data_IF_628010567965
#
_entry.id   IF_628010567965
#
_cell.length_a   1.000
_cell.length_b   1.000
_cell.length_c   1.000
_cell.angle_alpha   90.00
_cell.angle_beta   90.00
_cell.angle_gamma   90.00
#
_symmetry.space_group_name_H-M   'P 1'
#
loop_
_entity.id
_entity.type
_entity.pdbx_description
1 polymer ?
#
# COMPACT_ATOMS: atom_id res chain seq x y z
N UNK A 1 -4.68 -54.45 10.79
CA UNK A 1 -4.33 -53.30 10.17
C UNK A 1 -5.32 -52.68 10.58
N UNK A 2 -4.61 -51.70 11.77
CA UNK A 2 -4.43 -50.18 12.15
C UNK A 2 -3.75 -49.83 13.53
N UNK A 3 -2.55 -49.85 13.15
CA UNK A 3 -1.28 -49.15 13.87
C UNK A 3 -0.53 -48.36 13.24
N UNK A 4 -0.82 -48.70 12.00
CA UNK A 4 0.05 -47.53 11.44
C UNK A 4 -0.35 -46.57 11.17
N UNK A 5 -1.52 -46.27 11.06
CA UNK A 5 -2.18 -44.51 10.94
C UNK A 5 -2.42 -43.99 12.06
N UNK A 6 -2.54 -44.17 13.54
CA UNK A 6 -2.35 -43.46 14.46
C UNK A 6 -1.03 -43.16 14.79
N UNK A 7 0.00 -43.53 14.50
CA UNK A 7 1.25 -42.14 14.07
C UNK A 7 1.45 -41.48 13.49
N UNK A 8 0.86 -41.56 12.69
CA UNK A 8 1.43 -40.18 11.51
C UNK A 8 0.56 -39.19 11.81
N UNK A 9 -0.72 -39.58 12.57
CA UNK A 9 -1.69 -38.34 12.93
C UNK A 9 -0.98 -37.33 14.31
N UNK A 10 -0.38 -38.57 14.73
CA UNK A 10 0.08 -37.91 16.16
C UNK A 10 1.59 -37.44 16.03
N UNK A 11 2.29 -37.63 14.64
CA UNK A 11 3.02 -36.91 14.63
C UNK A 11 3.20 -35.42 13.65
N UNK A 12 2.19 -35.36 12.84
CA UNK A 12 1.90 -34.18 12.34
C UNK A 12 1.20 -33.20 13.14
N UNK A 13 0.56 -33.43 14.68
CA UNK A 13 0.45 -33.03 15.44
C UNK A 13 1.16 -31.92 16.61
N UNK A 14 2.60 -32.97 16.61
CA UNK A 14 3.28 -32.23 16.91
C UNK A 14 4.84 -31.58 16.42
N UNK A 15 4.62 -31.65 14.97
CA UNK A 15 5.11 -30.49 14.18
C UNK A 15 4.51 -29.21 13.96
N UNK A 16 3.56 -29.15 14.27
CA UNK A 16 2.48 -27.93 14.56
C UNK A 16 2.33 -27.46 15.79
N UNK A 17 3.11 -28.00 16.55
CA UNK A 17 3.26 -26.96 18.26
C UNK A 17 4.60 -26.24 18.47
N UNK A 18 5.44 -26.63 17.35
CA UNK A 18 7.12 -25.87 17.06
C UNK A 18 7.30 -25.00 16.25
N UNK A 19 6.12 -24.66 15.40
CA UNK A 19 6.39 -23.57 14.71
C UNK A 19 5.74 -22.39 15.70
N UNK A 20 5.28 -22.60 16.67
CA UNK A 20 4.51 -20.74 17.44
C UNK A 20 5.03 -19.90 18.15
N UNK A 21 6.80 -20.15 18.30
CA UNK A 21 7.64 -19.60 19.38
C UNK A 21 9.26 -18.81 18.36
N UNK A 22 8.58 -18.76 17.14
CA UNK A 22 9.44 -17.83 16.93
C UNK A 22 9.61 -16.68 15.48
N UNK A 23 8.54 -16.43 15.93
CA UNK A 23 7.39 -15.27 15.43
C UNK A 23 7.45 -14.20 16.05
N UNK A 24 7.92 -14.27 17.16
CA UNK A 24 7.76 -13.24 18.50
C UNK A 24 9.09 -11.87 18.12
N UNK A 25 10.19 -12.27 17.08
CA UNK A 25 11.11 -11.32 17.16
C UNK A 25 11.00 -9.87 15.92
N UNK A 26 9.91 -10.65 15.15
CA UNK A 26 9.65 -9.71 13.74
C UNK A 26 8.13 -9.45 13.61
N UNK A 27 7.66 -8.86 14.29
CA UNK A 27 5.85 -8.92 14.10
C UNK A 27 4.85 -9.02 15.09
N UNK A 28 5.42 -8.60 16.37
CA UNK A 28 4.49 -8.33 17.47
C UNK A 28 5.09 -6.89 18.48
N UNK A 29 4.76 -5.79 18.13
CA UNK A 29 4.26 -5.32 19.24
C UNK A 29 3.22 -4.96 19.99
N UNK A 30 2.80 -5.05 20.73
CA UNK A 30 1.40 -4.70 21.62
C UNK A 30 1.55 -2.97 20.94
N UNK A 31 0.05 -2.42 20.69
CA UNK A 31 -0.01 -1.45 20.56
C UNK A 31 -0.59 -1.14 21.83
N UNK A 32 0.36 -0.13 23.07
CA UNK A 32 -0.26 0.20 24.54
C UNK A 32 -1.46 1.60 24.04
N UNK A 33 -0.95 1.58 23.27
CA UNK A 33 -1.85 3.00 22.68
C UNK A 33 -1.68 3.09 20.76
N UNK A 34 -3.41 3.23 20.34
CA UNK A 34 -3.44 3.58 19.15
C UNK A 34 -3.14 4.70 18.48
N UNK A 35 -2.74 5.34 19.26
CA UNK A 35 -1.78 6.98 19.17
C UNK A 35 0.18 7.11 19.28
N UNK A 36 0.32 5.64 19.18
CA UNK A 36 1.70 5.65 19.88
C UNK A 36 2.34 5.15 18.43
N UNK A 37 3.44 5.40 17.63
CA UNK A 37 3.77 4.64 16.61
C UNK A 37 4.45 3.30 16.89
N UNK A 38 4.02 2.54 16.19
CA UNK A 38 4.43 0.71 16.04
C UNK A 38 5.99 0.92 16.83
N UNK A 39 6.06 -0.05 17.58
CA UNK A 39 7.32 0.15 18.36
C UNK A 39 8.23 -0.96 17.45
N UNK A 40 9.29 -0.64 17.38
CA UNK A 40 10.44 -1.22 16.13
C UNK A 40 10.55 -2.21 17.29
N UNK A 41 10.57 -3.64 16.67
CA UNK A 41 10.37 -5.01 17.29
C UNK A 41 12.10 -5.11 17.34
N UNK A 42 12.08 -5.63 18.58
CA UNK A 42 13.25 -6.14 19.42
C UNK A 42 14.38 -6.31 18.01
N UNK A 43 15.33 -5.68 17.86
CA UNK A 43 16.58 -6.25 16.99
C UNK A 43 17.95 -5.52 18.00
N UNK A 44 18.89 -6.54 17.40
CA UNK A 44 20.28 -6.62 18.07
C UNK A 44 20.78 -4.96 17.84
N UNK A 45 21.49 -4.53 19.15
CA UNK A 45 21.98 -2.78 19.05
C UNK A 45 22.12 -2.39 18.14
N UNK A 46 22.89 -3.04 17.50
CA UNK A 46 23.25 -2.08 15.89
C UNK A 46 23.10 -1.82 15.04
N UNK A 47 21.54 -2.82 14.97
CA UNK A 47 20.16 -2.61 13.97
C UNK A 47 19.20 -1.80 14.35
N UNK A 48 19.26 -1.59 15.65
CA UNK A 48 18.05 -0.96 16.27
C UNK A 48 18.69 0.46 16.00
N UNK A 49 20.11 0.74 16.30
CA UNK A 49 20.12 2.66 16.00
C UNK A 49 20.25 2.62 14.75
N UNK A 50 20.44 1.83 14.03
CA UNK A 50 20.21 2.49 11.98
C UNK A 50 18.51 2.34 12.26
N UNK A 51 17.59 1.58 12.84
CA UNK A 51 16.42 1.80 12.47
C UNK A 51 15.33 3.38 13.72
N UNK A 52 15.80 3.61 14.21
CA UNK A 52 15.86 4.42 15.64
C UNK A 52 16.60 5.76 14.60
N UNK A 53 17.78 5.80 13.57
CA UNK A 53 18.38 6.88 12.89
C UNK A 53 17.54 7.06 11.74
N UNK A 54 16.90 5.86 10.85
CA UNK A 54 15.93 5.37 10.01
C UNK A 54 14.60 6.15 10.45
N UNK A 55 13.63 6.08 11.59
CA UNK A 55 13.05 6.43 12.25
C UNK A 55 12.91 8.40 12.31
N UNK A 56 14.24 8.63 12.90
CA UNK A 56 14.50 10.11 12.63
C UNK A 56 14.20 10.83 11.49
N UNK A 57 15.06 9.85 10.00
CA UNK A 57 15.17 10.52 9.26
C UNK A 57 13.19 10.41 8.71
N UNK A 58 12.63 9.32 8.43
CA UNK A 58 10.86 9.58 8.10
C UNK A 58 10.21 10.80 8.52
N UNK A 59 10.86 10.96 9.80
CA UNK A 59 9.58 12.34 10.64
C UNK A 59 10.47 13.23 10.00
N UNK A 60 11.40 13.42 9.77
CA UNK A 60 12.23 14.65 9.27
C UNK A 60 11.45 15.69 8.32
N UNK A 61 11.41 16.72 7.88
CA UNK A 61 11.01 17.32 7.04
C UNK A 61 12.29 17.76 6.14
N UNK A 62 12.59 17.62 5.09
CA UNK A 62 13.57 18.22 4.16
C UNK A 62 13.08 19.64 4.13
N UNK A 63 14.48 20.15 3.42
CA UNK A 63 14.45 21.59 3.65
C UNK A 63 14.89 21.90 2.13
N UNK A 64 14.70 22.76 1.51
CA UNK A 64 15.06 23.90 0.34
C UNK A 64 17.05 23.74 0.27
N UNK A 65 17.71 23.55 -0.88
CA UNK A 65 18.89 23.13 -1.04
C UNK A 65 19.78 24.60 -0.50
N UNK A 66 20.76 24.19 -0.05
CA UNK A 66 21.45 25.69 0.65
C UNK A 66 21.14 26.13 2.01
N UNK A 67 19.62 25.44 2.81
CA UNK A 67 19.18 26.33 4.04
C UNK A 67 20.63 26.22 4.80
N UNK A 68 20.54 27.17 5.66
CA UNK A 68 21.70 27.39 6.78
C UNK A 68 21.43 26.33 7.95
N UNK A 69 22.33 25.73 8.31
CA UNK A 69 22.18 24.56 9.05
C UNK A 69 21.58 23.28 8.98
N UNK A 70 20.53 23.22 7.88
CA UNK A 70 20.27 21.96 7.76
C UNK A 70 21.18 20.82 6.80
N UNK A 71 22.78 21.23 6.61
CA UNK A 71 23.65 20.16 5.67
C UNK A 71 23.11 18.88 6.47
N UNK A 72 22.52 17.76 5.14
CA UNK A 72 22.52 16.36 5.26
C UNK A 72 20.81 16.28 5.26
N UNK A 73 19.95 17.24 5.32
CA UNK A 73 18.77 17.14 4.95
C UNK A 73 18.10 18.43 4.00
N UNK A 74 18.98 18.74 3.30
CA UNK A 74 18.23 19.52 2.07
C UNK A 74 18.27 19.39 0.92
N UNK A 75 17.82 20.25 0.08
CA UNK A 75 17.83 19.16 -1.28
C UNK A 75 16.22 19.09 -1.52
N UNK A 76 15.14 19.10 -0.71
CA UNK A 76 13.85 19.23 -0.83
C UNK A 76 13.71 19.80 -2.63
N UNK A 77 13.37 18.97 -3.87
CA UNK A 77 12.81 19.64 -4.65
C UNK A 77 11.98 20.63 -5.26
N UNK A 78 12.15 21.40 -6.25
CA UNK A 78 11.34 22.82 -6.29
C UNK A 78 9.94 22.77 -6.33
N UNK A 79 9.21 21.42 -6.48
CA UNK A 79 7.99 20.68 -6.74
C UNK A 79 7.82 19.37 -5.62
N UNK A 80 7.20 19.46 -5.25
CA UNK A 80 6.99 17.75 -4.32
C UNK A 80 5.56 18.22 -3.91
N UNK A 81 5.30 16.86 -3.56
CA UNK A 81 3.99 16.24 -3.04
C UNK A 81 3.97 16.37 -1.71
N UNK A 82 4.96 16.04 -0.97
CA UNK A 82 5.10 16.33 0.85
C UNK A 82 6.77 16.35 1.16
N UNK A 83 7.19 16.98 2.34
CA UNK A 83 8.70 17.25 2.74
C UNK A 83 9.12 16.69 3.50
N UNK A 84 7.47 15.35 4.04
CA UNK A 84 8.62 14.25 4.60
C UNK A 84 7.90 12.97 4.90
N UNK A 85 8.01 11.63 5.26
CA UNK A 85 7.31 10.35 4.94
C UNK A 85 6.34 10.32 5.85
N UNK A 86 6.32 10.95 6.92
CA UNK A 86 5.37 10.77 7.93
C UNK A 86 4.03 11.68 7.95
N UNK A 87 4.25 12.64 6.74
CA UNK A 87 3.34 13.74 6.78
C UNK A 87 2.26 12.35 5.43
N UNK A 88 2.26 11.68 5.02
CA UNK A 88 1.74 10.39 4.63
C UNK A 88 1.61 9.46 5.04
N UNK A 89 2.18 8.79 5.68
CA UNK A 89 2.74 8.05 6.98
C UNK A 89 2.73 7.80 7.86
N UNK A 90 1.38 8.56 8.53
CA UNK A 90 1.67 8.85 10.35
C UNK A 90 1.69 7.81 11.09
N UNK A 91 3.31 7.49 11.67
CA UNK A 91 3.43 6.51 12.62
C UNK A 91 3.31 5.19 11.68
N UNK A 92 3.91 5.44 10.51
CA UNK A 92 3.62 4.11 9.11
C UNK A 92 2.20 3.49 9.05
N UNK A 93 1.53 4.33 9.80
CA UNK A 93 0.12 3.75 9.05
C UNK A 93 -0.65 4.00 7.71
N UNK A 94 -1.89 3.56 7.39
CA UNK A 94 -2.21 4.25 6.66
C UNK A 94 -2.76 5.76 6.10
N UNK A 95 -2.87 6.33 5.48
CA UNK A 95 -2.99 7.60 5.26
C UNK A 95 -4.59 7.91 5.64
N UNK A 96 -5.18 9.53 6.13
CA UNK A 96 -6.47 9.52 6.22
C UNK A 96 -7.17 9.88 4.99
N UNK A 97 -8.16 9.31 4.88
CA UNK A 97 -8.81 9.64 3.45
C UNK A 97 -9.33 11.25 3.20
N UNK A 98 -9.41 11.35 1.98
CA UNK A 98 -10.25 12.41 1.82
C UNK A 98 -12.11 12.39 2.23
N UNK A 99 -12.23 13.18 3.29
CA UNK A 99 -13.38 13.12 3.53
C UNK A 99 -14.62 13.60 3.06
N UNK A 100 -14.38 14.80 2.11
CA UNK A 100 -15.58 15.36 1.45
C UNK A 100 -15.13 15.92 -0.30
N UNK A 101 -15.64 16.12 -0.75
CA UNK A 101 -15.50 16.46 -2.23
C UNK A 101 -14.47 18.18 -2.16
N UNK A 102 -13.74 18.01 -2.93
CA UNK A 102 -13.04 19.32 -3.04
C UNK A 102 -11.38 18.84 -3.34
N UNK A 103 -10.61 20.02 -2.74
CA UNK A 103 -8.57 19.23 -2.87
C UNK A 103 -8.31 18.34 -2.33
N UNK A 104 -7.69 17.31 -2.90
CA UNK A 104 -7.49 16.24 -2.52
C UNK A 104 -6.63 16.61 -1.20
N UNK A 105 -6.22 15.92 -0.02
CA UNK A 105 -5.34 15.96 0.68
C UNK A 105 -3.86 15.84 0.10
N UNK A 106 -2.45 16.08 0.46
CA UNK A 106 -1.12 15.21 0.07
C UNK A 106 -0.89 14.19 0.09
N UNK A 107 -1.88 13.31 1.21
CA UNK A 107 -2.16 12.05 1.65
C UNK A 107 -2.60 11.28 0.32
N UNK A 108 -3.28 11.71 -0.45
CA UNK A 108 -3.32 11.09 -1.92
C UNK A 108 -2.67 11.16 -2.92
N UNK A 109 -1.29 10.81 -3.09
CA UNK A 109 -0.48 11.01 -4.40
C UNK A 109 -1.25 10.64 -5.85
N UNK A 110 -0.40 11.50 -6.50
CA UNK A 110 -1.61 11.53 -7.84
C UNK A 110 -0.19 11.10 -8.93
N UNK A 111 -0.40 9.97 -9.25
CA UNK A 111 0.55 9.39 -10.09
C UNK A 111 -0.17 9.61 -11.71
N UNK A 112 0.80 9.87 -12.93
CA UNK A 112 0.13 10.19 -14.16
C UNK A 112 0.78 9.33 -14.80
N UNK A 113 0.39 8.99 -15.75
CA UNK A 113 0.48 8.30 -17.15
C UNK A 113 0.15 8.23 -18.28
N UNK A 114 0.35 7.94 -19.76
CA UNK A 114 0.11 8.64 -20.77
C UNK A 114 -0.69 6.63 -21.46
N UNK A 115 -1.69 6.50 -21.66
CA UNK A 115 -2.33 4.98 -22.15
C UNK A 115 -1.15 4.99 -23.34
N UNK A 116 -0.27 5.28 -23.77
CA UNK A 116 0.52 4.93 -24.65
C UNK A 116 2.23 4.79 -24.01
N UNK A 117 2.28 4.99 -22.93
CA UNK A 117 3.25 5.05 -22.31
C UNK A 117 4.17 3.84 -21.87
N UNK A 118 4.85 3.06 -22.89
CA UNK A 118 5.40 1.70 -22.03
C UNK A 118 6.36 1.89 -21.27
N UNK A 119 7.24 3.17 -21.30
CA UNK A 119 8.30 2.86 -20.64
C UNK A 119 7.95 3.59 -19.49
N UNK A 120 7.56 4.37 -18.66
CA UNK A 120 6.19 4.81 -17.82
C UNK A 120 6.94 5.82 -17.58
N UNK A 121 7.22 7.00 -18.42
CA UNK A 121 7.61 8.08 -18.17
C UNK A 121 6.66 9.47 -17.58
N UNK A 122 5.77 8.56 -17.54
CA UNK A 122 4.19 9.73 -17.39
C UNK A 122 4.07 10.87 -18.11
N UNK A 123 3.20 12.07 -17.49
CA UNK A 123 2.95 13.34 -18.60
C UNK A 123 4.00 13.76 -18.98
N UNK A 124 3.83 14.09 -19.97
CA UNK A 124 5.08 15.28 -21.25
C UNK A 124 5.56 16.07 -20.28
N UNK A 125 4.49 17.02 -19.52
CA UNK A 125 4.66 18.15 -18.67
C UNK A 125 4.61 18.18 -17.05
N UNK A 126 4.57 17.25 -16.52
CA UNK A 126 4.39 16.81 -15.37
C UNK A 126 5.13 15.69 -14.53
N UNK A 127 5.71 15.01 -15.39
CA UNK A 127 6.36 13.78 -15.42
C UNK A 127 5.56 12.53 -14.73
N UNK A 128 6.12 11.67 -13.63
CA UNK A 128 5.14 10.50 -13.49
C UNK A 128 4.14 11.00 -11.99
N UNK A 129 4.33 12.27 -11.64
CA UNK A 129 3.57 12.72 -10.08
C UNK A 129 3.33 13.72 -10.51
N UNK A 130 1.61 13.94 -10.02
CA UNK A 130 1.49 15.60 -9.80
C UNK A 130 1.69 16.27 -8.17
N UNK A 131 2.62 17.11 -8.44
CA UNK A 131 3.13 17.86 -7.54
C UNK A 131 2.54 19.22 -7.31
N UNK A 132 1.52 19.09 -5.75
CA UNK A 132 0.45 19.91 -5.52
C UNK A 132 1.41 21.33 -4.53
N UNK A 133 2.61 20.81 -4.24
CA UNK A 133 3.58 22.33 -3.80
C UNK A 133 4.67 22.57 -4.44
N UNK A 134 5.27 23.66 -3.89
CA UNK A 134 6.00 24.37 -4.29
C UNK A 134 7.07 24.90 -3.44
N UNK A 135 8.56 24.89 -3.62
CA UNK A 135 9.26 26.20 -2.95
C UNK A 135 8.58 27.55 -2.99
N UNK A 136 9.70 28.44 -2.47
CA UNK A 136 9.60 29.64 -2.72
C UNK A 136 9.94 30.45 -3.76
N UNK A 137 8.95 30.72 -5.14
CA UNK A 137 10.04 31.31 -6.29
C UNK A 137 9.42 30.64 -7.76
N UNK A 138 8.52 29.25 -7.00
CA UNK A 138 8.65 28.20 -8.16
C UNK A 138 7.34 27.67 -8.01
N UNK A 139 6.70 26.78 -9.09
CA UNK A 139 5.12 26.92 -9.44
C UNK A 139 4.42 25.50 -8.70
N UNK A 140 3.51 25.45 -8.01
CA UNK A 140 3.25 23.91 -7.87
C UNK A 140 2.78 23.71 -8.87
N UNK A 141 2.44 22.06 -9.55
CA UNK A 141 1.86 21.68 -10.77
C UNK A 141 0.55 22.11 -11.04
N UNK A 142 -0.38 21.68 -10.05
CA UNK A 142 -1.67 21.89 -9.94
C UNK A 142 -2.54 21.10 -8.95
N UNK A 143 -3.84 21.15 -8.62
CA UNK A 143 -4.06 20.37 -7.44
C UNK A 143 -5.26 19.65 -8.20
N UNK A 144 -5.13 18.30 -7.78
CA UNK A 144 -6.44 17.29 -7.97
C UNK A 144 -7.69 17.75 -7.06
N UNK A 145 -9.04 17.49 -7.56
CA UNK A 145 -9.86 18.55 -7.19
C UNK A 145 -10.76 16.71 -7.09
N UNK A 146 -11.68 16.47 -6.12
CA UNK A 146 -12.59 15.03 -5.82
C UNK A 146 -14.20 15.53 -6.41
N UNK A 147 -14.45 14.84 -6.56
CA UNK A 147 -16.15 15.14 -6.43
C UNK A 147 -16.48 13.55 -5.96
N UNK A 148 -17.68 13.60 -5.68
CA UNK A 148 -18.23 12.13 -5.11
C UNK A 148 -19.86 11.62 -5.39
N UNK A 149 -20.27 11.24 -6.27
CA UNK A 149 -21.64 9.94 -6.70
C UNK A 149 -21.84 8.96 -5.75
N UNK A 150 -23.37 9.26 -5.33
CA UNK A 150 -23.41 7.99 -4.19
C UNK A 150 -24.31 7.28 -5.15
N UNK A 151 -23.91 5.88 -5.05
CA UNK A 151 -24.49 4.86 -5.77
C UNK A 151 -25.35 4.26 -4.61
N UNK A 152 -26.39 3.48 -4.85
CA UNK A 152 -27.30 2.99 -4.07
C UNK A 152 -27.84 2.07 -4.10
N UNK A 153 -27.74 0.74 -3.41
CA UNK A 153 -28.84 -0.39 -4.26
C UNK A 153 -28.81 -1.22 -2.42
N UNK A 154 -29.64 -2.48 -2.71
CA UNK A 154 -29.91 -3.24 -1.67
C UNK A 154 -29.47 -4.65 -1.66
N UNK A 155 -28.81 -5.50 -0.50
CA UNK A 155 -28.34 -6.36 -0.02
C UNK A 155 -29.72 -7.47 -0.41
N UNK A 156 -29.52 -8.96 -0.19
CA UNK A 156 -30.85 -9.66 -0.51
C UNK A 156 -31.77 -9.65 0.49
N UNK A 157 -31.36 -9.50 1.78
CA UNK A 157 -32.44 -8.93 2.89
C UNK A 157 -33.66 -7.72 2.60
N UNK A 158 -32.90 -6.98 1.89
CA UNK A 158 -33.41 -5.82 1.42
C UNK A 158 -32.66 -4.61 1.90
N UNK A 159 -32.38 -4.61 2.91
CA UNK A 159 -31.00 -3.65 3.70
C UNK A 159 -31.02 -2.87 2.64
N UNK A 160 -30.39 -1.33 2.59
CA UNK A 160 -30.10 -0.30 1.82
C UNK A 160 -28.40 -0.29 1.79
N UNK A 161 -27.75 -0.15 0.75
CA UNK A 161 -25.94 0.21 0.62
C UNK A 161 -25.74 1.51 0.04
N UNK A 162 -24.70 1.91 0.30
CA UNK A 162 -24.49 3.26 -0.17
C UNK A 162 -22.95 3.10 -0.69
N UNK A 163 -22.56 3.30 -1.97
CA UNK A 163 -21.06 3.88 -2.28
C UNK A 163 -20.69 4.92 -2.97
N UNK A 164 -19.36 5.54 -2.35
CA UNK A 164 -19.08 6.52 -2.87
C UNK A 164 -18.25 6.73 -4.20
N UNK A 165 -18.56 7.19 -5.59
CA UNK A 165 -17.84 6.95 -6.56
C UNK A 165 -17.11 8.41 -6.45
N UNK A 166 -15.56 8.23 -6.71
CA UNK A 166 -15.31 9.36 -6.83
C UNK A 166 -15.10 10.16 -8.31
N UNK A 167 -15.21 10.74 -8.84
CA UNK A 167 -14.68 11.50 -10.02
C UNK A 167 -13.35 12.62 -9.64
N UNK A 168 -12.30 12.54 -10.69
CA UNK A 168 -10.94 13.50 -10.30
C UNK A 168 -11.06 14.01 -11.62
N UNK A 169 -10.39 15.58 -11.18
CA UNK A 169 -10.21 16.40 -12.32
C UNK A 169 -8.95 17.13 -11.91
N UNK A 170 -7.80 17.25 -12.30
CA UNK A 170 -6.75 18.97 -11.91
C UNK A 170 -7.07 19.81 -12.28
N UNK A 171 -6.87 20.92 -11.72
CA UNK A 171 -7.15 22.24 -11.66
C UNK A 171 -5.87 22.58 -11.33
N UNK A 172 -5.45 24.25 -12.08
CA UNK A 172 -4.57 25.12 -11.57
C UNK A 172 -3.42 24.74 -11.71
N UNK A 173 -3.30 23.91 -13.17
CA UNK A 173 -1.96 23.93 -13.72
C UNK A 173 -1.15 24.65 -14.18
N UNK A 174 0.44 24.60 -13.77
CA UNK A 174 1.19 25.75 -13.77
C UNK A 174 1.61 26.01 -15.30
N UNK A 175 1.51 24.72 -16.19
CA UNK A 175 2.16 25.02 -17.89
C UNK A 175 1.11 24.73 -18.63
N UNK A 176 0.89 23.86 -18.77
CA UNK A 176 -0.46 23.30 -19.74
C UNK A 176 -1.36 22.55 -19.13
N UNK A 177 -2.42 22.27 -19.96
CA UNK A 177 -3.49 21.28 -18.95
C UNK A 177 -3.46 20.03 -19.48
N UNK A 178 -3.76 19.26 -18.59
CA UNK A 178 -3.27 17.63 -19.06
C UNK A 178 -4.06 17.37 -19.97
N UNK A 179 -3.50 16.31 -21.09
CA UNK A 179 -3.56 15.87 -22.14
C UNK A 179 -4.66 14.72 -21.84
N UNK A 180 -5.51 14.60 -22.76
CA UNK A 180 -6.80 13.98 -22.76
C UNK A 180 -6.96 12.38 -22.43
N UNK A 181 -5.40 12.11 -23.17
CA UNK A 181 -5.02 10.66 -22.73
C UNK A 181 -4.65 10.05 -21.14
N UNK A 182 -4.29 11.14 -21.07
CA UNK A 182 -3.00 11.26 -19.68
C UNK A 182 -4.33 10.64 -18.71
N UNK A 183 -3.20 9.63 -17.99
CA UNK A 183 -4.38 8.91 -16.94
C UNK A 183 -3.91 9.46 -15.79
N UNK A 184 -5.16 9.62 -14.70
CA UNK A 184 -4.99 10.49 -13.62
C UNK A 184 -4.62 8.85 -12.67
N UNK A 185 -3.90 8.85 -11.81
CA UNK A 185 -3.57 7.53 -10.85
C UNK A 185 -3.87 7.85 -9.52
N UNK A 186 -4.91 8.41 -8.54
CA UNK A 186 -4.76 8.82 -7.41
C UNK A 186 -4.45 7.69 -5.92
N UNK A 187 -3.71 7.57 -5.73
CA UNK A 187 -2.69 6.27 -4.81
C UNK A 187 -3.02 6.74 -3.49
N UNK A 188 -3.63 6.23 -2.13
CA UNK A 188 -3.99 6.61 -0.86
C UNK A 188 -2.35 5.99 -0.45
N UNK A 189 -1.64 6.68 0.56
CA UNK A 189 -0.70 5.98 1.21
C UNK A 189 -1.16 5.29 1.95
N UNK A 190 -0.69 3.65 1.36
CA UNK A 190 -0.70 2.57 2.48
C UNK A 190 0.44 2.24 3.73
N UNK A 191 -0.25 1.23 4.23
CA UNK A 191 0.45 1.01 5.93
C UNK A 191 2.22 0.57 5.32
N UNK A 192 3.08 1.31 6.26
CA UNK A 192 4.42 0.60 6.08
C UNK A 192 4.72 -0.41 7.24
N UNK A 193 3.92 -0.37 8.13
CA UNK A 193 4.01 -1.58 8.83
C UNK A 193 4.11 -2.80 8.28
N UNK A 194 4.90 -3.77 8.86
CA UNK A 194 5.14 -5.04 8.41
C UNK A 194 5.38 -5.53 6.77
N UNK A 195 5.76 -4.31 6.00
CA UNK A 195 6.52 -4.52 4.76
C UNK A 195 7.85 -5.42 4.33
N UNK A 196 8.40 -5.48 5.77
CA UNK A 196 10.22 -5.88 5.92
C UNK A 196 9.39 -7.81 5.61
N UNK A 197 8.14 -7.94 6.30
CA UNK A 197 8.15 -9.29 6.31
C UNK A 197 7.44 -10.02 4.83
N UNK A 198 6.09 -9.20 4.63
CA UNK A 198 6.03 -8.88 2.86
C UNK A 198 7.37 -8.72 2.02
N UNK A 199 8.45 -8.19 2.43
CA UNK A 199 9.68 -8.43 1.52
C UNK A 199 10.33 -9.55 1.50
N UNK A 200 9.95 -10.17 2.87
CA UNK A 200 10.21 -11.59 2.81
C UNK A 200 10.25 -12.95 2.96
N UNK A 201 8.51 -12.88 1.82
CA UNK A 201 7.93 -13.83 0.99
C UNK A 201 8.96 -14.28 -0.14
N UNK A 202 9.12 -15.64 -0.06
CA UNK A 202 9.97 -16.46 -1.02
C UNK A 202 9.07 -16.14 -2.34
N UNK A 203 9.81 -15.56 -3.59
CA UNK A 203 9.26 -15.64 -4.52
C UNK A 203 8.44 -17.04 -5.27
N UNK A 204 9.25 -18.21 -4.85
CA UNK A 204 8.98 -18.90 -5.14
C UNK A 204 7.31 -19.60 -4.40
N UNK A 205 7.26 -19.34 -3.67
CA UNK A 205 5.94 -19.50 -2.72
C UNK A 205 4.86 -18.42 -3.88
N UNK A 206 5.21 -17.21 -4.11
CA UNK A 206 4.26 -16.48 -5.10
C UNK A 206 3.55 -16.64 -6.29
N UNK A 207 5.34 -17.37 -6.87
CA UNK A 207 4.49 -18.01 -8.52
C UNK A 207 4.05 -19.35 -8.60
N UNK A 208 3.80 -20.20 -7.13
CA UNK A 208 3.43 -21.88 -7.01
C UNK A 208 1.79 -21.05 -6.47
N UNK A 209 1.65 -20.08 -5.96
CA UNK A 209 0.02 -19.57 -5.59
C UNK A 209 -0.47 -19.22 -6.99
N UNK A 210 0.15 -18.21 -7.78
CA UNK A 210 -0.06 -17.85 -9.42
C UNK A 210 -0.49 -18.96 -10.16
N UNK A 211 0.11 -20.14 -10.22
CA UNK A 211 -0.20 -21.41 -10.45
C UNK A 211 -1.20 -22.06 -9.77
N UNK A 212 -1.42 -22.17 -8.96
CA UNK A 212 -2.92 -22.88 -8.60
C UNK A 212 -4.20 -22.22 -8.89
N UNK A 213 -4.33 -20.60 -8.71
CA UNK A 213 -4.88 -20.12 -9.32
C UNK A 213 -5.47 -19.81 -10.49
N UNK A 214 -4.14 -20.20 -11.35
CA UNK A 214 -4.52 -20.55 -13.05
C UNK A 214 -5.40 -21.87 -13.19
N UNK A 215 -5.12 -22.94 -12.12
CA UNK A 215 -5.67 -23.95 -12.64
C UNK A 215 -7.59 -23.85 -12.03
N UNK A 216 -7.42 -22.84 -11.13
CA UNK A 216 -8.59 -22.69 -10.63
C UNK A 216 -10.19 -21.60 -11.62
N UNK A 217 -11.23 -21.98 -12.05
CA UNK A 217 -11.81 -21.35 -12.68
C UNK A 217 -12.25 -19.68 -11.77
N UNK A 218 -12.16 -18.81 -12.29
CA UNK A 218 -12.80 -17.67 -11.55
C UNK A 218 -12.06 -16.53 -11.42
N UNK A 219 -10.22 -17.03 -10.58
CA UNK A 219 -9.63 -16.32 -10.20
C UNK A 219 -7.84 -16.85 -10.91
N UNK A 220 -7.57 -15.11 -11.68
CA UNK A 220 -6.34 -15.42 -12.17
C UNK A 220 -5.44 -14.63 -11.55
N UNK A 221 -4.55 -14.57 -10.37
CA UNK A 221 -3.63 -13.56 -10.23
C UNK A 221 -2.38 -13.24 -10.98
N UNK A 222 -1.95 -12.76 -11.20
CA UNK A 222 -0.62 -12.79 -12.13
C UNK A 222 0.17 -12.10 -11.36
N UNK A 223 1.37 -12.19 -11.25
CA UNK A 223 3.12 -12.13 -10.86
C UNK A 223 3.40 -10.86 -11.31
N UNK A 224 3.54 -9.76 -10.72
CA UNK A 224 3.92 -8.57 -11.16
C UNK A 224 5.71 -8.71 -11.19
N UNK A 225 5.94 -8.29 -12.16
CA UNK A 225 7.56 -8.52 -13.02
C UNK A 225 7.46 -6.69 -13.66
N UNK A 226 7.88 -5.64 -12.46
CA UNK A 226 8.34 -4.51 -12.83
C UNK A 226 9.93 -4.53 -14.30
N UNK A 227 9.33 -3.82 -15.11
CA UNK A 227 10.31 -3.45 -16.47
C UNK A 227 11.51 -2.69 -15.48
N UNK A 228 12.84 -4.04 -15.75
CA UNK A 228 14.22 -3.07 -15.56
C UNK A 228 14.42 -3.58 -13.97
N UNK A 229 13.63 -4.08 -13.68
CA UNK A 229 13.89 -4.61 -12.09
C UNK A 229 14.27 -6.51 -11.87
N UNK A 230 15.35 -7.22 -11.51
CA UNK A 230 15.10 -8.33 -11.60
C UNK A 230 14.54 -8.61 -9.95
N UNK A 231 13.23 -9.84 -9.98
CA UNK A 231 12.45 -10.44 -9.16
C UNK A 231 11.13 -9.99 -9.31
N UNK A 232 9.94 -10.48 -8.66
CA UNK A 232 9.10 -10.64 -8.37
C UNK A 232 8.32 -8.91 -7.95
N UNK A 233 7.75 -8.14 -7.95
CA UNK A 233 7.23 -6.87 -7.52
C UNK A 233 6.26 -7.39 -6.37
N UNK A 234 6.34 -6.52 -5.28
CA UNK A 234 5.51 -6.99 -4.24
C UNK A 234 4.97 -5.87 -3.12
N UNK A 235 5.49 -4.56 -3.70
CA UNK A 235 5.30 -3.27 -2.79
C UNK A 235 4.50 -2.05 -3.47
N UNK A 236 3.47 -1.32 -2.99
CA UNK A 236 3.19 -0.71 -3.53
C UNK A 236 1.59 -1.25 -4.13
N UNK A 237 0.58 -0.33 -4.35
CA UNK A 237 -1.07 -0.64 -4.73
C UNK A 237 -0.62 -1.59 -6.32
N UNK A 238 0.21 -1.59 -7.24
CA UNK A 238 0.30 -2.51 -8.75
C UNK A 238 1.56 -3.27 -8.10
N UNK A 239 1.79 -3.53 -7.16
CA UNK A 239 3.82 -4.23 -7.05
C UNK A 239 4.33 -3.67 -8.03
N UNK A 240 4.82 -2.87 -7.99
CA UNK A 240 5.79 -1.26 -8.74
C UNK A 240 7.31 -2.08 -8.27
N UNK A 241 7.58 -2.34 -6.76
CA UNK A 241 8.45 -2.27 -6.39
C UNK A 241 8.70 -3.45 -5.61
N UNK A 242 10.09 -3.90 -6.49
CA UNK A 242 10.61 -5.39 -5.87
C UNK A 242 11.44 -5.88 -4.47
N UNK A 243 11.69 -4.25 -4.05
CA UNK A 243 12.37 -4.35 -2.76
C UNK A 243 11.87 -3.18 -1.87
N UNK A 244 11.93 -2.89 -0.60
CA UNK A 244 11.70 -1.60 0.29
C UNK A 244 12.62 -0.85 0.00
N UNK A 245 13.95 -0.80 -0.73
CA UNK A 245 14.92 -0.07 -1.05
C UNK A 245 14.29 0.59 -1.95
N UNK A 246 14.09 -0.01 -3.94
CA UNK A 246 13.43 -0.03 -4.40
C UNK A 246 12.02 1.49 -4.37
N UNK A 247 11.09 0.88 -3.34
CA UNK A 247 9.93 1.45 -3.02
C UNK A 247 10.41 3.02 -2.71
N UNK A 248 11.37 2.79 -1.22
CA UNK A 248 11.71 3.80 -0.75
C UNK A 248 12.43 4.93 -1.63
N UNK A 249 13.57 4.65 -2.58
CA UNK A 249 14.45 5.54 -3.42
C UNK A 249 13.40 6.16 -4.50
N UNK A 250 12.25 5.84 -4.93
CA UNK A 250 11.25 5.92 -5.62
C UNK A 250 10.29 6.99 -4.90
N UNK A 251 9.98 6.95 -3.60
CA UNK A 251 9.08 7.58 -2.89
C UNK A 251 9.54 9.12 -2.67
N UNK A 252 11.05 8.98 -2.39
CA UNK A 252 11.72 10.70 -2.01
C UNK A 252 12.34 11.05 -3.47
N UNK A 253 12.11 10.54 -4.83
CA UNK A 253 12.51 10.97 -5.64
C UNK A 253 11.28 11.62 -6.59
N UNK A 254 10.09 11.03 -6.65
CA UNK A 254 8.92 11.48 -6.71
C UNK A 254 8.05 12.11 -5.81
N UNK A 255 7.74 11.87 -4.15
CA UNK A 255 7.08 12.90 -3.32
C UNK A 255 8.05 13.72 -3.19
N UNK A 256 9.34 13.71 -3.13
CA UNK A 256 10.02 15.09 -2.39
C UNK A 256 11.05 15.39 -3.45
N UNK A 257 10.81 14.95 -4.74
CA UNK A 257 12.29 15.35 -5.41
C UNK A 257 13.65 15.00 -5.13
N UNK A 258 14.15 14.02 -4.49
CA UNK A 258 15.12 13.99 -3.74
C UNK A 258 16.18 12.45 -4.47
N UNK A 259 17.06 12.99 -4.88
CA UNK A 259 17.57 11.74 -5.69
C UNK A 259 18.42 11.05 -4.59
N UNK A 260 18.74 9.91 -5.32
CA UNK A 260 19.69 8.75 -4.49
C UNK A 260 20.37 8.12 -5.72
N UNK A 261 20.90 7.21 -5.34
CA UNK A 261 21.95 6.28 -6.15
C UNK A 261 21.13 5.22 -6.68
N UNK A 262 20.23 4.63 -6.63
CA UNK A 262 19.11 3.81 -6.40
C UNK A 262 18.02 4.29 -7.32
N UNK A 263 17.77 5.67 -7.29
CA UNK A 263 17.31 6.73 -8.38
C UNK A 263 18.01 8.24 -8.30
N UNK A 264 18.85 8.08 -9.12
CA UNK A 264 19.37 8.92 -9.38
C UNK A 264 19.12 10.76 -10.45
N UNK A 265 17.12 10.17 -10.81
CA UNK A 265 17.04 11.80 -11.74
C UNK A 265 15.62 11.82 -10.64
N UNK A 266 15.56 13.39 -11.20
CA UNK A 266 14.47 13.38 -9.71
C UNK A 266 13.14 13.26 -11.05
N UNK A 267 12.13 13.98 -11.42
CA UNK A 267 10.69 14.12 -11.79
C UNK A 267 10.78 14.79 -12.67
N UNK A 268 12.07 15.95 -12.52
CA UNK A 268 11.76 17.35 -13.86
C UNK A 268 11.71 17.19 -14.96
N UNK A 269 10.71 16.90 -15.87
CA UNK A 269 10.45 16.61 -17.48
C UNK A 269 11.34 17.77 -17.94
N UNK A 270 11.54 17.87 -19.29
CA UNK A 270 12.32 18.72 -20.28
C UNK A 270 11.59 19.71 -20.19
N UNK A 271 10.33 19.87 -20.23
CA UNK A 271 9.07 21.09 -20.17
C UNK A 271 9.71 22.21 -18.96
N UNK A 272 10.14 21.04 -17.62
CA UNK A 272 9.93 22.35 -16.37
C UNK A 272 11.40 22.65 -16.16
N UNK A 273 11.89 23.63 -16.92
CA UNK A 273 13.31 24.19 -17.47
C UNK A 273 13.65 24.66 -15.74
N UNK A 274 12.58 25.43 -15.12
CA UNK A 274 12.92 25.80 -13.39
C UNK A 274 13.42 24.85 -12.94
N UNK A 275 12.37 23.73 -12.81
CA UNK A 275 12.72 22.71 -12.07
C UNK A 275 14.16 21.95 -12.57
N UNK A 276 14.57 21.75 -13.43
CA UNK A 276 15.95 21.31 -13.95
C UNK A 276 16.57 22.10 -13.67
N UNK A 277 16.73 23.56 -13.18
CA UNK A 277 17.71 24.78 -13.16
C UNK A 277 17.97 24.37 -11.60
N UNK A 278 16.84 24.20 -10.80
CA UNK A 278 16.92 24.41 -9.21
C UNK A 278 18.28 23.73 -8.26
N UNK A 279 18.69 24.75 -7.75
CA UNK A 279 19.90 23.62 -6.49
C UNK A 279 19.65 22.48 -6.14
N UNK A 280 20.88 22.12 -6.25
CA UNK A 280 20.48 20.17 -5.26
C UNK A 280 21.08 20.40 -4.15
N UNK A 281 20.49 19.79 -3.45
CA UNK A 281 21.10 19.85 -2.05
C UNK A 281 22.74 18.26 -1.99
N UNK A 282 22.80 18.09 -2.60
CA UNK A 282 24.29 17.14 -3.14
C UNK A 282 24.07 16.44 -4.63
N UNK A 283 24.88 15.29 -4.81
CA UNK A 283 24.86 14.23 -5.77
C UNK A 283 25.34 12.96 -4.97
N UNK A 284 24.52 12.09 -5.18
CA UNK A 284 22.59 12.80 -4.57
C UNK A 284 22.38 13.08 -3.51
N UNK A 285 21.33 13.67 -3.03
CA UNK A 285 20.85 14.27 -1.88
C UNK A 285 20.93 13.35 -0.80
N UNK A 286 20.46 12.14 -1.20
CA UNK A 286 20.24 11.20 -0.05
C UNK A 286 21.37 10.14 -0.11
N UNK A 287 22.25 9.67 1.02
CA UNK A 287 23.18 9.29 0.64
C UNK A 287 22.63 7.78 0.62
N UNK A 288 23.60 6.58 0.54
CA UNK A 288 23.10 4.94 0.54
C UNK A 288 22.89 4.81 2.33
N UNK A 289 23.60 5.49 3.19
CA UNK A 289 23.63 4.91 4.58
C UNK A 289 22.19 5.68 5.30
N UNK A 290 22.18 6.80 4.50
CA UNK A 290 20.71 7.33 5.09
C UNK A 290 19.60 6.17 4.34
N UNK A 291 19.30 5.69 3.33
CA UNK A 291 18.58 5.22 2.35
C UNK A 291 18.68 4.00 3.29
N UNK A 292 19.63 3.23 3.17
CA UNK A 292 19.78 2.21 4.06
C UNK A 292 19.11 2.22 5.16
N UNK A 293 19.54 3.66 6.16
CA UNK A 293 18.60 3.76 7.29
C UNK A 293 17.03 3.60 7.36
N UNK A 294 16.50 4.19 6.38
CA UNK A 294 15.12 4.54 6.14
C UNK A 294 14.60 3.26 5.88
N UNK A 295 15.23 2.15 5.42
CA UNK A 295 14.56 0.84 5.01
C UNK A 295 15.12 0.01 5.68
N UNK A 296 15.61 0.38 7.13
CA UNK A 296 15.69 -0.72 8.26
C UNK A 296 14.77 -0.44 9.10
N UNK A 297 14.57 0.95 9.09
CA UNK A 297 13.58 1.31 10.18
C UNK A 297 11.91 0.89 9.46
N UNK A 298 11.59 0.95 8.26
CA UNK A 298 10.40 0.35 7.48
C UNK A 298 10.70 -0.73 7.60
N UNK A 299 11.40 -1.66 7.95
CA UNK A 299 11.48 -3.45 8.18
C UNK A 299 11.65 -3.98 9.36
N UNK A 300 12.00 -2.83 10.48
CA UNK A 300 11.38 -2.98 11.50
C UNK A 300 10.39 -2.71 12.00
N UNK A 301 9.32 -2.05 11.31
CA UNK A 301 7.68 -1.67 11.42
C UNK A 301 7.16 -3.09 11.76
N UNK A 302 6.84 -3.25 13.41
CA UNK A 302 5.54 -4.19 13.56
C UNK A 302 4.68 -4.28 13.33
N UNK A 303 4.13 -5.65 12.59
CA UNK A 303 2.70 -5.45 12.23
C UNK A 303 1.90 -5.30 13.84
N UNK A 304 0.58 -4.28 13.53
CA UNK A 304 -0.07 -4.66 14.74
C UNK A 304 -0.77 -5.42 15.52
N UNK A 305 -1.20 -6.36 16.05
CA UNK A 305 -1.78 -7.75 16.87
C UNK A 305 -2.90 -7.42 16.67
N UNK A 306 -3.56 -8.66 15.89
CA UNK A 306 -4.78 -8.86 16.04
C UNK A 306 -5.67 -8.50 16.98
N UNK A 307 -6.66 -7.91 17.17
CA UNK A 307 -7.30 -7.40 18.51
C UNK A 307 -8.56 -9.41 18.34
N UNK A 308 -8.21 -9.57 19.22
CA UNK A 308 -9.07 -10.95 19.50
C UNK A 308 -10.61 -10.72 19.60
N UNK A 309 -11.45 -11.16 18.67
CA UNK A 309 -12.38 -10.93 18.57
C UNK A 309 -13.46 -11.89 19.27
N UNK A 310 -14.01 -12.12 20.47
CA UNK A 310 -14.00 -12.87 21.24
C UNK A 310 -15.38 -13.66 21.28
N UNK A 311 -15.55 -14.96 20.95
CA UNK A 311 -16.21 -15.89 20.42
C UNK A 311 -16.31 -15.58 18.46
N UNK A 312 -15.89 -14.50 18.10
CA UNK A 312 -16.04 -14.31 16.44
C UNK A 312 -15.18 -15.43 15.38
N UNK A 313 -14.16 -15.81 16.16
CA UNK A 313 -13.19 -16.26 15.33
C UNK A 313 -13.22 -17.28 14.62
N UNK A 314 -13.93 -18.17 15.01
CA UNK A 314 -14.36 -19.29 13.87
C UNK A 314 -15.48 -19.18 12.91
N UNK A 315 -16.67 -18.32 13.06
CA UNK A 315 -17.31 -17.92 12.65
C UNK A 315 -17.05 -17.14 11.37
N UNK A 316 -16.05 -15.58 11.62
CA UNK A 316 -15.52 -15.24 11.12
C UNK A 316 -14.71 -15.57 9.40
N UNK A 317 -13.98 -16.15 10.31
CA UNK A 317 -13.16 -17.62 9.27
C UNK A 317 -13.64 -18.02 8.13
N UNK A 318 -14.69 -19.35 9.12
CA UNK A 318 -15.67 -19.52 8.25
C UNK A 318 -16.50 -18.63 6.73
N UNK A 319 -17.16 -17.32 7.35
CA UNK A 319 -18.09 -16.30 6.70
C UNK A 319 -16.71 -16.19 5.24
N UNK A 320 -15.45 -15.74 5.77
CA UNK A 320 -14.73 -15.42 5.09
C UNK A 320 -13.96 -16.16 3.74
N UNK A 321 -13.88 -17.64 4.54
CA UNK A 321 -13.99 -18.72 3.61
C UNK A 321 -15.20 -18.83 2.60
N UNK A 322 -16.58 -19.25 3.27
CA UNK A 322 -17.20 -19.41 2.25
C UNK A 322 -17.83 -18.59 1.50
N UNK A 323 -17.38 -17.24 1.86
CA UNK A 323 -17.41 -16.16 0.16
C UNK A 323 -16.72 -15.72 -0.48
N UNK A 324 -15.29 -16.89 -0.18
CA UNK A 324 -14.46 -17.27 -0.95
C UNK A 324 -12.99 -15.82 -1.14
N UNK A 325 -13.41 -14.89 -0.33
CA UNK A 325 -12.37 -14.00 -0.30
C UNK A 325 -10.57 -14.79 0.41
N UNK A 326 -10.58 -15.54 0.91
CA UNK A 326 -9.26 -16.13 0.72
C UNK A 326 -8.70 -16.91 -0.45
N UNK A 327 -9.18 -16.64 -1.60
CA UNK A 327 -8.82 -17.27 -2.99
C UNK A 327 -7.83 -15.97 -3.30
N UNK A 328 -7.86 -14.87 -2.83
CA UNK A 328 -6.98 -13.91 -3.28
C UNK A 328 -6.34 -13.05 -1.59
N UNK A 329 -7.07 -12.99 -0.81
CA UNK A 329 -6.46 -12.73 1.01
C UNK A 329 -6.11 -13.66 1.18
N UNK A 330 -5.15 -14.29 1.01
CA UNK A 330 -4.87 -16.14 1.46
C UNK A 330 -4.14 -15.31 3.08
N UNK A 331 -4.66 -16.43 4.11
CA UNK A 331 -4.52 -16.45 5.65
C UNK A 331 -3.13 -15.93 6.11
N UNK A 332 -2.47 -16.86 5.75
CA UNK A 332 -1.18 -17.55 5.62
C UNK A 332 -0.01 -17.37 4.88
N UNK A 333 1.31 -16.94 4.99
CA UNK A 333 2.53 -17.07 3.69
C UNK A 333 3.67 -17.41 4.91
N UNK A 334 4.34 -17.46 4.14
CA UNK A 334 6.29 -17.72 4.89
C UNK A 334 7.42 -17.00 4.53
N UNK A 335 7.48 -16.29 5.60
CA UNK A 335 8.57 -15.39 4.89
C UNK A 335 10.17 -15.67 5.78
N UNK A 336 11.23 -15.93 4.78
CA UNK A 336 12.36 -16.22 4.75
C UNK A 336 13.51 -15.10 5.79
N UNK A 337 13.79 -15.47 6.73
CA UNK A 337 14.23 -14.09 7.92
C UNK A 337 15.76 -14.00 8.04
N UNK A 338 16.89 -12.85 7.85
CA UNK A 338 17.81 -13.37 7.28
C UNK A 338 18.70 -13.81 8.27
N UNK A 339 18.85 -14.76 8.99
CA UNK A 339 19.17 -15.82 9.94
C UNK A 339 18.88 -17.30 9.64
N UNK A 340 17.92 -17.15 8.11
CA UNK A 340 17.54 -18.42 7.36
C UNK A 340 16.39 -18.85 8.07
N UNK A 341 15.70 -18.59 9.34
CA UNK A 341 14.62 -19.15 9.90
C UNK A 341 13.67 -18.67 8.78
N UNK A 342 12.61 -19.92 8.93
CA UNK A 342 11.38 -19.71 8.20
C UNK A 342 10.24 -19.52 8.91
N UNK A 343 9.24 -18.35 9.31
CA UNK A 343 8.28 -17.68 10.01
C UNK A 343 7.05 -18.45 9.21
N UNK A 344 5.65 -18.52 9.97
CA UNK A 344 4.41 -18.55 9.33
C UNK A 344 4.11 -16.44 9.81
N UNK A 345 3.80 -16.05 9.02
CA UNK A 345 3.04 -15.16 8.95
C UNK A 345 1.63 -14.35 8.31
N UNK A 346 0.82 -13.84 8.78
CA UNK A 346 -0.50 -13.76 8.43
C UNK A 346 -1.23 -12.63 8.15
N UNK A 347 -0.40 -12.42 6.51
CA UNK A 347 -0.69 -11.22 6.13
C UNK A 347 -2.13 -10.81 5.64
N UNK A 348 -3.14 -12.02 5.28
CA UNK A 348 -4.18 -11.52 4.42
C UNK A 348 -3.99 -11.10 2.99
N UNK A 349 -2.75 -12.05 2.41
CA UNK A 349 -2.65 -11.38 0.71
C UNK A 349 -1.96 -12.03 0.04
N UNK A 350 -2.02 -12.72 -0.89
CA UNK A 350 -1.22 -13.38 -1.80
C UNK A 350 -0.24 -12.72 -2.71
N UNK A 351 -0.02 -11.38 -2.65
CA UNK A 351 0.91 -10.40 -3.34
C UNK A 351 0.81 -10.32 -4.89
N UNK A 352 0.02 -10.92 -5.52
CA UNK A 352 -1.07 -11.27 -6.74
C UNK A 352 -1.62 -9.82 -7.56
N UNK A 353 -1.77 -9.75 -8.49
CA UNK A 353 -2.16 -8.41 -9.67
C UNK A 353 -4.02 -8.83 -9.94
N UNK A 354 -4.80 -8.73 -9.58
CA UNK A 354 -6.44 -9.12 -10.32
C UNK A 354 -6.45 -8.06 -10.66
N UNK A 355 -7.47 -8.58 -11.70
CA UNK A 355 -8.31 -6.98 -12.12
C UNK A 355 -9.79 -7.17 -11.37
N UNK A 356 -10.66 -5.84 -10.89
CA UNK A 356 -11.30 -5.55 -9.94
C UNK A 356 -12.20 -4.91 -10.55
N UNK A 357 -12.26 -5.26 -11.94
CA UNK A 357 -13.49 -4.91 -12.87
C UNK A 357 -13.29 -2.98 -12.87
N UNK A 358 -14.23 -2.35 -13.88
CA UNK A 358 -14.03 -0.96 -14.31
C UNK A 358 -14.26 0.13 -13.37
N UNK A 359 -15.33 -0.72 -11.99
CA UNK A 359 -15.33 0.21 -10.86
C UNK A 359 -14.21 0.87 -10.44
N UNK A 360 -13.25 -0.21 -10.25
CA UNK A 360 -11.93 0.16 -9.45
C UNK A 360 -10.55 0.91 -10.53
N UNK A 361 -10.74 0.08 -11.63
CA UNK A 361 -9.38 1.08 -12.71
C UNK A 361 -9.40 2.25 -13.16
N UNK A 362 -8.54 2.42 -13.39
CA UNK A 362 -7.78 4.15 -13.53
C UNK A 362 -8.60 4.54 -14.28
N UNK A 363 -8.67 6.14 -14.67
CA UNK A 363 -9.03 6.76 -15.79
C UNK A 363 -8.04 8.08 -16.49
N UNK A 364 -8.25 8.44 -17.39
CA UNK A 364 -7.83 9.10 -18.31
C UNK A 364 -8.64 10.52 -18.30
N UNK A 365 -7.95 11.90 -18.43
CA UNK A 365 -8.58 12.40 -18.21
C UNK A 365 -9.68 12.98 -18.90
N UNK A 366 -9.96 12.53 -20.39
CA UNK A 366 -11.61 12.24 -21.02
C UNK A 366 -12.29 11.14 -20.17
N UNK A 367 -12.02 10.91 -19.39
CA UNK A 367 -13.00 9.71 -18.49
C UNK A 367 -12.80 8.55 -18.94
N UNK A 368 -12.03 8.01 -19.91
CA UNK A 368 -12.11 6.63 -20.48
C UNK A 368 -11.38 5.89 -19.76
N UNK A 369 -11.91 4.29 -19.58
CA UNK A 369 -11.41 3.53 -18.47
C UNK A 369 -9.91 2.65 -19.16
N UNK A 370 -9.29 2.85 -17.99
CA UNK A 370 -7.98 2.19 -18.56
C UNK A 370 -7.88 0.73 -17.33
N UNK A 371 -7.58 -0.14 -18.40
CA UNK A 371 -7.35 -1.84 -17.69
C UNK A 371 -6.26 -1.71 -16.21
N UNK A 372 -6.65 -2.09 -15.10
CA UNK A 372 -5.93 -1.61 -13.85
C UNK A 372 -5.81 -2.77 -13.52
N UNK A 373 -5.01 -3.78 -13.12
CA UNK A 373 -4.46 -4.98 -11.76
C UNK A 373 -4.00 -4.11 -10.69
N UNK A 374 -4.49 -4.59 -9.41
CA UNK A 374 -4.58 -4.26 -8.05
C UNK A 374 -3.90 -5.14 -7.14
N UNK A 375 -2.76 -4.92 -6.99
CA UNK A 375 -1.89 -6.24 -6.01
C UNK A 375 -2.84 -6.53 -4.54
N UNK A 376 -3.57 -7.45 -4.40
CA UNK A 376 -4.00 -7.84 -3.05
C UNK A 376 -3.55 -7.08 -1.60
N UNK A 377 -3.99 -5.93 -1.35
CA UNK A 377 -3.82 -5.50 -0.15
C UNK A 377 -3.54 -6.72 1.41
N UNK A 378 -2.60 -6.46 2.08
CA UNK A 378 -2.75 -6.98 3.09
C UNK A 378 -3.89 -6.36 4.27
N UNK A 379 -4.30 -7.44 4.79
CA UNK A 379 -5.58 -6.89 5.74
C UNK A 379 -4.74 -7.04 7.24
N UNK A 380 -3.72 -7.61 7.47
CA UNK A 380 -3.45 -7.23 9.07
C UNK A 380 -3.65 -5.99 9.41
N UNK A 381 -3.71 -5.50 10.39
CA UNK A 381 -3.90 -4.18 11.52
C UNK A 381 -4.46 -2.90 10.60
N UNK A 382 -5.61 -3.46 9.91
CA UNK A 382 -6.39 -2.53 8.76
C UNK A 382 -7.51 -1.59 9.55
N UNK A 383 -7.70 -2.75 11.16
CA UNK A 383 -8.69 -1.83 12.24
C UNK A 383 -7.49 -0.05 12.93
N UNK A 384 -6.44 -1.17 12.98
CA UNK A 384 -5.04 0.44 13.09
C UNK A 384 -5.51 1.36 12.08
N UNK A 385 -6.49 1.94 12.34
CA UNK A 385 -5.98 3.23 11.23
C UNK A 385 -6.32 4.19 11.88
N UNK A 386 -5.80 5.35 12.28
CA UNK A 386 -6.08 6.25 12.55
C UNK A 386 -7.15 6.94 12.86
N UNK A 387 -7.99 7.53 14.02
CA UNK A 387 -9.41 7.65 14.15
C UNK A 387 -9.80 8.87 13.74
N UNK A 388 -11.04 9.04 13.59
CA UNK A 388 -12.52 8.87 14.34
C UNK A 388 -12.83 8.04 13.39
N UNK A 389 -13.00 6.42 13.93
CA UNK A 389 -13.28 4.80 13.24
C UNK A 389 -14.73 4.77 12.90
N UNK A 390 -15.29 6.51 12.41
CA UNK A 390 -16.59 5.89 11.90
C UNK A 390 -16.22 6.11 10.31
N UNK A 391 -14.59 6.54 9.72
CA UNK A 391 -14.44 6.50 8.30
C UNK A 391 -12.91 5.96 8.53
N UNK A 392 -13.00 4.71 7.40
CA UNK A 392 -12.25 4.20 6.89
C UNK A 392 -11.56 4.83 6.01
N UNK A 393 -10.33 4.55 5.42
CA UNK A 393 -9.77 4.81 3.95
C UNK A 393 -9.37 3.31 3.06
N UNK A 394 -10.43 2.87 2.98
CA UNK A 394 -9.77 1.55 2.37
C UNK A 394 -9.86 1.83 0.35
N UNK A 395 -9.42 0.33 0.02
CA UNK A 395 -9.10 0.71 -1.64
C UNK A 395 -8.21 1.81 -1.69
N UNK A 396 -7.41 1.65 -2.58
CA UNK A 396 -6.29 2.40 -3.49
C UNK A 396 -6.53 3.58 -3.28
N UNK A 397 -7.30 4.53 -3.42
CA UNK A 397 -7.63 5.95 -3.36
C UNK A 397 -8.67 6.73 -2.11
N UNK A 398 -8.97 4.94 -1.41
CA UNK A 398 -9.15 5.75 0.05
C UNK A 398 -11.06 5.98 0.06
N UNK A 399 -11.97 5.61 -1.41
CA UNK A 399 -13.21 6.02 -1.58
C UNK A 399 -14.08 5.00 -0.34
N UNK A 400 -13.60 3.84 -0.06
CA UNK A 400 -13.88 2.82 1.09
C UNK A 400 -14.22 3.56 2.22
N UNK A 401 -15.57 4.01 2.85
CA UNK A 401 -15.52 3.98 4.18
C UNK A 401 -15.64 3.07 5.29
N UNK A 402 -15.90 1.77 4.75
CA UNK A 402 -16.15 1.07 5.67
C UNK A 402 -15.51 -0.60 5.29
N UNK A 403 -15.24 -1.52 5.83
CA UNK A 403 -15.30 -2.56 4.98
C UNK A 403 -16.53 -3.94 3.98
N UNK A 404 -17.73 -3.18 4.29
CA UNK A 404 -18.50 -3.60 3.71
C UNK A 404 -18.76 -2.60 2.29
N UNK A 405 -18.37 -1.41 2.39
CA UNK A 405 -18.11 -0.62 1.29
C UNK A 405 -17.00 -1.24 0.01
N UNK A 406 -16.12 -1.33 0.84
CA UNK A 406 -15.31 -1.83 0.04
C UNK A 406 -15.16 -3.64 -0.53
N UNK A 407 -16.05 -4.17 -0.37
CA UNK A 407 -16.05 -5.76 -0.60
C UNK A 407 -17.06 -5.20 -2.16
N UNK A 408 -18.17 -4.09 -1.62
CA UNK A 408 -18.87 -3.95 -2.44
C UNK A 408 -18.48 -3.36 -3.72
N UNK A 409 -17.55 -2.74 -3.95
CA UNK A 409 -16.61 -2.49 -4.74
C UNK A 409 -15.64 -3.14 -6.08
N UNK A 410 -15.67 -4.48 -4.80
CA UNK A 410 -14.80 -5.79 -5.91
C UNK A 410 -15.89 -6.52 -6.87
N UNK A 411 -14.81 -6.74 -7.96
CA UNK A 411 -15.99 -6.85 -9.37
C UNK A 411 -14.93 -7.32 -9.68
N UNK A 412 -14.76 -8.02 -11.15
CA UNK A 412 -13.97 -8.82 -12.10
C UNK A 412 -13.85 -9.80 -11.20
N UNK A 413 -12.41 -10.41 -11.14
CA UNK A 413 -11.81 -11.95 -10.53
C UNK A 413 -13.27 -11.99 -9.01
N UNK A 414 -13.21 -10.85 -8.36
CA UNK A 414 -13.52 -11.02 -7.22
C UNK A 414 -15.33 -10.57 -6.72
N UNK A 415 -15.86 -10.56 -8.49
CA UNK A 415 -17.40 -10.32 -8.23
C UNK A 415 -17.94 -11.55 -7.37
N UNK A 416 -17.28 -12.77 -7.67
CA UNK A 416 -18.06 -13.89 -7.00
C UNK A 416 -18.33 -14.03 -5.31
N UNK A 417 -17.15 -13.25 -4.81
CA UNK A 417 -17.35 -12.87 -3.25
C UNK A 417 -17.83 -12.11 -2.81
N UNK A 418 -18.02 -11.33 -4.02
CA UNK A 418 -18.97 -9.97 -3.36
C UNK A 418 -20.55 -10.25 -3.49
N UNK A 419 -21.07 -11.47 -4.61
CA UNK A 419 -22.12 -11.48 -4.72
C UNK A 419 -22.24 -12.51 -3.82
N UNK A 420 -21.69 -12.98 -3.25
CA UNK A 420 -21.56 -14.19 -1.76
C UNK A 420 -21.86 -13.46 -0.50
N UNK A 421 -21.34 -12.04 -0.64
CA UNK A 421 -21.28 -11.24 0.63
C UNK A 421 -22.54 -10.74 0.51
N UNK A 422 -23.28 -10.11 -0.49
CA UNK A 422 -24.40 -9.60 -0.61
C UNK A 422 -25.69 -10.53 -0.38
N UNK A 423 -25.37 -11.99 -0.15
CA UNK A 423 -26.53 -12.66 0.09
C UNK A 423 -26.01 -12.94 1.81
N UNK A 424 -25.38 -12.78 1.98
CA UNK A 424 -25.17 -12.79 3.73
C UNK A 424 -26.53 -11.93 4.05
N UNK A 425 -26.95 -12.34 5.32
CA UNK A 425 -27.85 -11.83 6.29
C UNK A 425 -27.09 -10.80 6.89
N UNK A 426 -27.72 -9.88 7.82
CA UNK A 426 -27.24 -8.69 7.96
C UNK A 426 -26.21 -8.78 8.90
N UNK A 427 -26.78 -9.48 9.95
CA UNK A 427 -25.80 -10.20 10.88
C UNK A 427 -24.06 -10.60 10.83
N UNK A 428 -24.27 -11.45 9.56
CA UNK A 428 -23.36 -12.13 8.88
C UNK A 428 -22.34 -11.65 8.31
N UNK A 429 -22.34 -10.50 7.73
CA UNK A 429 -22.01 -9.12 6.86
C UNK A 429 -21.35 -8.47 7.64
N UNK A 430 -22.01 -7.99 9.36
CA UNK A 430 -21.66 -7.31 10.36
C UNK A 430 -20.57 -7.66 10.58
N UNK A 431 -20.56 -9.39 11.22
CA UNK A 431 -19.91 -10.08 11.92
C UNK A 431 -18.29 -10.15 11.09
N UNK A 432 -18.43 -10.55 9.73
CA UNK A 432 -17.37 -10.83 8.71
C UNK A 432 -16.99 -9.27 8.50
N UNK A 433 -17.67 -8.17 8.23
CA UNK A 433 -16.67 -6.83 8.74
C UNK A 433 -15.78 -6.48 9.80
N UNK A 434 -16.77 -7.22 10.87
CA UNK A 434 -15.72 -6.52 11.97
C UNK A 434 -14.68 -7.79 12.53
N UNK A 435 -14.65 -9.10 11.82
CA UNK A 435 -13.82 -9.88 11.77
C UNK A 435 -12.32 -9.56 10.99
N UNK A 436 -13.16 -8.66 9.05
CA UNK A 436 -11.53 -8.38 8.63
C UNK A 436 -10.95 -7.02 9.68
N UNK A 437 -11.72 -6.39 10.09
CA UNK A 437 -11.34 -5.33 10.92
C UNK A 437 -9.80 -5.65 12.35
N UNK A 438 -10.21 -7.06 12.80
CA UNK A 438 -9.71 -7.66 13.44
C UNK A 438 -8.50 -8.43 13.25
N UNK A 439 -8.32 -8.27 12.18
CA UNK A 439 -6.85 -9.15 11.32
C UNK A 439 -5.59 -7.57 11.23
#
# INVERSE_FOLDING_TARGET
>A
MSVGVRLAVMLAALLSATLATGADGYGRAAFADPREPPAVAPLPAPARARAEFGRMLFNTQWVPAGTPRAARRDGLGPSFNTASCDACHNNGARARPPLNAGPAPVTLAVRLARTADSNGTGDAEYGRILSPQALDGYAAEGTLIIDFVERTGRFADGEPWRLREPSYRVTGTAAAELAPDTVIRPRLAPAVFGTGLLERIPEADIVAVAALQAARAGVAGVVARPAGADGIGRLGWQAAAVSLRAQTATALALEMGLSSHAEPADDCTAAQRACRAAPAGGTPEVSDGFLDALVEFQRALAVPLAVPADGMDARGAALFAAAACDGCHQPAQRAALDDGTIVEIRPYTDLLLHDLGDGLADRTVDGSVVPTRWRTAPLWGLGHAPRPASELALLHDGRARSVSEAILWHDGEARAARLAFEQLPAAERQLLARWVLAR
#
